data_IF_784441450121
#
_entry.id   IF_784441450121
#
_cell.length_a   1.000
_cell.length_b   1.000
_cell.length_c   1.000
_cell.angle_alpha   90.00
_cell.angle_beta   90.00
_cell.angle_gamma   90.00
#
_symmetry.space_group_name_H-M   'P 1'
#
loop_
_entity.id
_entity.type
_entity.pdbx_description
1 polymer ?
#
# COMPACT_ATOMS: atom_id res chain seq x y z
N UNK A 1 18.28 1.88 -19.61
CA UNK A 1 16.80 1.34 -19.27
C UNK A 1 17.02 -0.04 -18.73
N UNK A 2 16.62 -0.30 -17.33
CA UNK A 2 17.31 -1.61 -16.46
C UNK A 2 16.26 -2.92 -17.15
N UNK A 3 17.00 -3.71 -17.72
CA UNK A 3 16.48 -5.46 -18.21
C UNK A 3 15.52 -5.94 -17.52
N UNK A 4 14.78 -6.54 -17.73
CA UNK A 4 13.88 -7.39 -17.46
C UNK A 4 14.86 -8.67 -16.05
N UNK A 5 14.29 -8.92 -15.26
CA UNK A 5 14.68 -10.03 -14.19
C UNK A 5 14.05 -11.04 -13.82
N UNK A 6 13.85 -12.26 -14.43
CA UNK A 6 12.96 -13.18 -13.89
C UNK A 6 13.16 -13.59 -12.52
N UNK A 7 12.09 -14.43 -12.49
CA UNK A 7 12.02 -14.65 -10.45
C UNK A 7 13.14 -15.18 -10.01
N UNK A 8 14.09 -16.13 -10.70
CA UNK A 8 14.99 -16.72 -10.55
C UNK A 8 16.73 -15.89 -10.16
N UNK A 9 16.64 -14.86 -11.16
CA UNK A 9 17.49 -13.75 -11.22
C UNK A 9 17.19 -12.59 -9.54
N UNK A 10 16.05 -12.76 -9.48
CA UNK A 10 15.38 -11.85 -8.19
C UNK A 10 16.16 -12.36 -7.05
N UNK A 11 15.56 -13.95 -6.51
CA UNK A 11 16.22 -14.65 -6.12
C UNK A 11 17.24 -14.84 -5.62
N UNK A 12 18.43 -14.78 -6.74
CA UNK A 12 19.79 -15.25 -6.64
C UNK A 12 20.42 -13.49 -6.74
N UNK A 13 20.32 -12.79 -6.76
CA UNK A 13 20.21 -11.46 -6.59
C UNK A 13 20.07 -11.07 -5.07
N UNK A 14 19.20 -11.23 -4.18
CA UNK A 14 18.89 -11.20 -3.35
C UNK A 14 19.49 -12.06 -2.29
N UNK A 15 20.12 -12.94 -2.61
CA UNK A 15 21.26 -14.18 -1.55
C UNK A 15 22.32 -13.35 -2.16
N UNK A 16 22.92 -13.12 -2.63
CA UNK A 16 24.39 -13.28 -3.39
C UNK A 16 24.70 -11.41 -3.46
N UNK A 17 24.11 -10.72 -3.97
CA UNK A 17 24.48 -9.29 -3.38
C UNK A 17 23.85 -8.25 -2.14
N UNK A 18 22.57 -8.81 -1.42
CA UNK A 18 21.73 -8.45 -0.64
C UNK A 18 22.20 -8.73 0.67
N UNK A 19 22.84 -10.46 0.75
CA UNK A 19 23.24 -11.21 1.91
C UNK A 19 21.67 -11.86 2.50
N UNK A 20 20.83 -11.93 1.87
CA UNK A 20 19.18 -12.22 2.37
C UNK A 20 19.57 -13.91 2.77
N UNK A 21 19.15 -14.54 3.61
CA UNK A 21 19.34 -15.88 3.52
C UNK A 21 17.68 -16.23 3.74
N UNK A 22 17.96 -17.89 3.28
CA UNK A 22 16.99 -18.62 2.90
C UNK A 22 17.03 -20.43 3.57
N UNK A 23 17.14 -20.19 5.04
CA UNK A 23 16.84 -21.30 5.79
C UNK A 23 15.72 -21.37 5.91
N UNK A 24 14.82 -20.57 6.64
CA UNK A 24 13.16 -20.86 6.83
C UNK A 24 12.58 -21.35 5.14
N UNK A 25 13.03 -20.12 4.24
CA UNK A 25 11.98 -20.93 2.99
C UNK A 25 13.11 -21.15 1.72
N UNK A 26 13.35 -21.89 1.26
CA UNK A 26 14.09 -22.14 0.06
C UNK A 26 14.41 -21.61 -1.31
N UNK A 27 15.27 -21.14 -1.87
CA UNK A 27 15.11 -20.48 -3.25
C UNK A 27 14.53 -20.57 -3.86
N UNK A 28 13.99 -22.22 -4.27
CA UNK A 28 12.95 -22.74 -5.01
C UNK A 28 11.19 -21.76 -4.63
N UNK A 29 11.18 -21.84 -3.20
CA UNK A 29 9.53 -21.37 -2.69
C UNK A 29 9.82 -19.98 -2.95
N UNK A 30 11.09 -19.45 -2.93
CA UNK A 30 11.22 -17.73 -3.32
C UNK A 30 10.58 -17.54 -4.59
N UNK A 31 11.31 -18.29 -5.57
CA UNK A 31 11.20 -18.20 -6.73
C UNK A 31 9.60 -18.18 -7.40
N UNK A 32 8.28 -19.22 -6.68
CA UNK A 32 7.20 -19.45 -6.98
C UNK A 32 6.81 -18.33 -5.99
N UNK A 33 6.75 -17.93 -5.31
CA UNK A 33 6.67 -16.57 -4.61
C UNK A 33 6.40 -16.03 -5.49
N UNK A 34 7.85 -15.29 -5.54
CA UNK A 34 8.26 -13.83 -6.99
C UNK A 34 7.14 -14.68 -8.27
N UNK A 35 6.97 -15.57 -8.66
CA UNK A 35 6.12 -15.48 -9.98
C UNK A 35 4.36 -15.97 -9.81
N UNK A 36 4.40 -16.15 -8.39
CA UNK A 36 2.74 -16.31 -8.34
C UNK A 36 2.06 -15.54 -7.63
N UNK A 37 2.47 -15.06 -6.44
CA UNK A 37 1.59 -14.80 -5.30
C UNK A 37 2.51 -13.71 -4.34
N UNK A 38 3.23 -13.07 -4.90
CA UNK A 38 4.08 -11.80 -5.00
C UNK A 38 5.06 -10.79 -5.68
N UNK A 39 4.66 -9.11 -5.49
CA UNK A 39 5.43 -8.77 -6.40
C UNK A 39 6.73 -8.35 -6.01
N UNK A 40 8.10 -8.59 -6.39
CA UNK A 40 9.79 -8.29 -5.82
C UNK A 40 9.74 -6.90 -5.69
N UNK A 41 8.98 -5.85 -5.79
CA UNK A 41 8.69 -4.56 -5.27
C UNK A 41 8.24 -4.21 -4.36
N UNK A 42 6.92 -5.34 -4.08
CA UNK A 42 6.52 -4.88 -2.39
C UNK A 42 7.09 -5.70 -1.68
N UNK A 43 7.75 -6.82 -1.89
CA UNK A 43 8.72 -7.70 -1.15
C UNK A 43 9.79 -6.70 -0.68
N UNK A 44 10.46 -6.68 -1.53
CA UNK A 44 12.03 -5.78 -1.47
C UNK A 44 11.80 -4.69 -0.69
N UNK A 45 10.57 -3.82 -0.52
CA UNK A 45 10.35 -2.39 -0.14
C UNK A 45 10.59 -2.75 1.61
N UNK A 46 10.09 -4.19 1.84
CA UNK A 46 10.05 -4.38 3.66
C UNK A 46 11.73 -4.08 4.14
N UNK A 47 12.76 -4.61 3.69
CA UNK A 47 14.28 -4.84 3.41
C UNK A 47 15.21 -3.57 4.04
N UNK A 48 14.18 -2.04 3.74
CA UNK A 48 15.21 -1.42 4.12
C UNK A 48 14.76 -1.01 5.65
N UNK A 49 13.97 -2.04 6.42
CA UNK A 49 13.71 -1.35 7.80
C UNK A 49 15.09 -1.97 8.86
N UNK A 50 15.75 -3.34 8.09
CA UNK A 50 16.56 -4.06 8.63
C UNK A 50 18.17 -3.08 8.27
N UNK A 51 18.80 -3.46 9.36
CA UNK A 51 20.38 -3.14 9.23
C UNK A 51 21.45 -4.01 8.27
N UNK A 52 22.64 -3.39 7.59
CA UNK A 52 23.21 -3.49 6.97
C UNK A 52 24.67 -3.33 7.60
N UNK A 53 25.28 -4.30 7.08
CA UNK A 53 26.86 -4.23 7.50
C UNK A 53 27.63 -2.92 6.89
N UNK A 54 28.34 -2.27 7.95
CA UNK A 54 28.60 -0.63 7.29
C UNK A 54 30.42 -0.95 6.81
N UNK A 55 31.04 -2.04 7.21
CA UNK A 55 32.20 -2.32 6.91
C UNK A 55 32.65 -3.68 6.21
N UNK A 56 33.74 -4.19 6.29
CA UNK A 56 34.31 -5.60 5.86
C UNK A 56 33.64 -6.02 4.32
N UNK A 57 33.98 -6.97 4.19
CA UNK A 57 33.57 -8.14 3.02
C UNK A 57 31.97 -8.14 2.85
N UNK A 58 31.45 -7.81 3.62
CA UNK A 58 29.92 -7.85 3.62
C UNK A 58 29.67 -6.73 3.47
N UNK A 59 30.43 -5.44 3.36
CA UNK A 59 29.86 -4.28 3.51
C UNK A 59 28.53 -4.17 2.52
N UNK A 60 27.43 -3.36 2.68
CA UNK A 60 26.31 -3.16 1.96
C UNK A 60 24.89 -4.56 1.77
N UNK A 61 25.65 -5.73 2.61
CA UNK A 61 24.39 -6.64 3.06
C UNK A 61 23.79 -6.71 4.21
N UNK A 62 22.34 -7.18 4.05
CA UNK A 62 21.71 -7.73 5.20
C UNK A 62 22.36 -7.84 6.16
N UNK A 63 22.17 -7.89 7.64
CA UNK A 63 22.40 -8.85 9.06
C UNK A 63 21.17 -9.35 9.17
N UNK A 64 21.26 -11.12 9.05
CA UNK A 64 20.77 -11.81 9.85
C UNK A 64 18.82 -11.92 9.13
N UNK A 65 19.09 -11.22 7.80
CA UNK A 65 17.78 -10.94 7.00
C UNK A 65 17.37 -12.38 6.55
N UNK A 66 16.76 -12.88 7.16
CA UNK A 66 15.76 -14.09 6.38
C UNK A 66 14.71 -13.83 4.87
N UNK A 67 14.63 -14.84 4.17
CA UNK A 67 13.50 -13.93 3.33
C UNK A 67 12.02 -14.50 3.57
N UNK A 68 12.24 -15.35 4.80
CA UNK A 68 10.60 -15.42 5.08
C UNK A 68 9.82 -14.35 6.08
N UNK A 69 11.00 -13.76 6.62
CA UNK A 69 10.76 -12.45 7.28
C UNK A 69 10.06 -11.53 6.45
N UNK A 70 10.21 -10.94 5.04
CA UNK A 70 9.81 -10.32 4.15
C UNK A 70 8.72 -10.43 3.70
N UNK A 71 8.59 -12.30 3.49
CA UNK A 71 6.99 -12.45 3.64
C UNK A 71 6.08 -11.83 4.26
N UNK A 72 6.57 -12.40 5.00
CA UNK A 72 5.61 -12.58 6.61
C UNK A 72 4.97 -11.08 6.78
N UNK A 73 6.13 -10.28 6.87
CA UNK A 73 5.91 -8.43 6.79
C UNK A 73 5.06 -8.29 5.71
N UNK A 74 4.82 -8.32 4.23
CA UNK A 74 3.95 -8.54 3.08
C UNK A 74 2.61 -9.06 3.58
N UNK A 75 2.73 -10.08 4.10
CA UNK A 75 1.34 -10.92 4.71
C UNK A 75 0.58 -9.87 5.56
N UNK A 76 0.69 -9.22 6.81
CA UNK A 76 0.95 -8.90 7.78
C UNK A 76 0.25 -7.47 7.29
N UNK A 77 1.13 -6.74 6.39
CA UNK A 77 0.78 -5.60 5.45
C UNK A 77 -0.69 -5.72 5.02
N UNK A 78 -0.87 -6.54 4.38
CA UNK A 78 -1.85 -6.90 3.33
C UNK A 78 -3.38 -6.84 4.46
N UNK A 79 -3.16 -7.74 5.69
CA UNK A 79 -4.26 -7.83 6.28
C UNK A 79 -4.87 -6.13 7.10
N UNK A 80 -3.42 -5.56 7.36
CA UNK A 80 -3.23 -4.52 7.91
C UNK A 80 -4.31 -3.15 6.87
N UNK A 81 -4.02 -3.29 5.96
CA UNK A 81 -4.36 -2.47 4.71
C UNK A 81 -5.93 -2.58 4.41
N UNK A 82 -6.51 -4.60 4.62
CA UNK A 82 -8.11 -4.43 4.66
C UNK A 82 -8.64 -4.06 5.60
N UNK A 83 -7.94 -4.05 6.97
CA UNK A 83 -8.53 -4.00 7.98
C UNK A 83 -9.03 -2.47 7.98
N UNK A 84 -7.84 -1.22 7.70
CA UNK A 84 -8.11 0.21 7.83
C UNK A 84 -9.36 0.52 6.29
N UNK A 85 -9.21 -0.55 5.36
CA UNK A 85 -10.09 -0.28 4.40
C UNK A 85 -11.57 -0.17 4.93
N UNK A 86 -11.79 -1.40 5.58
CA UNK A 86 -12.72 -1.57 6.18
C UNK A 86 -13.54 -0.63 7.39
N UNK A 87 -12.49 -0.23 7.87
CA UNK A 87 -12.78 1.06 8.81
C UNK A 87 -12.60 2.35 8.57
N UNK A 88 -12.10 2.86 6.66
CA UNK A 88 -12.58 4.02 6.45
C UNK A 88 -14.02 3.52 5.93
N UNK A 89 -14.28 2.77 5.20
CA UNK A 89 -15.68 2.61 4.52
C UNK A 89 -16.57 2.95 5.54
N UNK A 90 -16.85 2.08 7.08
CA UNK A 90 -17.16 2.36 8.59
C UNK A 90 -17.64 3.54 8.85
N UNK A 91 -16.37 4.71 8.70
CA UNK A 91 -16.58 6.04 9.32
C UNK A 91 -17.35 6.94 7.95
N UNK A 92 -17.15 6.33 6.56
CA UNK A 92 -17.77 7.36 5.79
C UNK A 92 -18.74 6.74 5.86
N UNK A 93 -19.79 5.76 6.04
CA UNK A 93 -20.83 5.43 6.23
C UNK A 93 -21.31 6.11 7.44
N UNK A 94 -20.49 5.94 8.53
CA UNK A 94 -21.69 6.86 9.68
C UNK A 94 -21.04 8.10 9.42
N UNK A 95 -20.55 9.11 8.83
CA UNK A 95 -20.65 10.61 8.49
C UNK A 95 -21.74 10.67 7.84
N UNK A 96 -22.43 10.05 6.64
CA UNK A 96 -23.38 10.21 5.89
C UNK A 96 -24.32 10.00 6.56
N UNK A 97 -24.53 9.17 7.63
CA UNK A 97 -25.93 9.05 8.18
C UNK A 97 -26.16 9.82 9.07
N UNK A 98 -24.95 10.74 9.79
CA UNK A 98 -25.25 11.37 10.73
C UNK A 98 -25.56 13.00 10.44
N UNK A 99 -24.95 13.17 9.27
CA UNK A 99 -25.08 14.33 7.87
C UNK A 99 -26.05 14.18 7.90
N UNK A 100 -26.83 12.92 7.28
CA UNK A 100 -28.52 13.25 6.59
C UNK A 100 -29.08 13.41 7.86
N UNK A 101 -29.19 12.49 8.77
CA UNK A 101 -29.94 13.34 10.13
C UNK A 101 -29.90 14.53 10.51
N UNK A 102 -28.94 15.19 10.96
CA UNK A 102 -28.85 16.71 11.16
C UNK A 102 -29.52 17.20 9.73
N UNK A 103 -29.70 17.13 8.64
CA UNK A 103 -30.14 17.08 7.53
C UNK A 103 -31.57 17.50 8.02
N UNK A 104 -32.40 16.32 7.88
CA UNK A 104 -33.56 15.78 8.42
C UNK A 104 -34.30 16.77 9.65
N UNK A 105 -33.58 16.97 10.43
CA UNK A 105 -33.43 17.28 11.72
C UNK A 105 -33.85 19.17 11.69
N UNK A 106 -33.31 19.49 10.95
CA UNK A 106 -32.74 21.45 10.82
C UNK A 106 -34.25 21.42 9.35
N UNK A 107 -35.47 22.29 9.60
CA UNK A 107 -36.65 22.32 9.21
C UNK A 107 -36.27 23.63 8.39
N UNK A 108 -35.14 23.99 8.90
CA UNK A 108 -34.53 25.94 7.46
C UNK A 108 -33.76 25.14 6.53
N UNK A 109 -32.98 24.26 6.53
CA UNK A 109 -32.25 23.45 5.31
C UNK A 109 -32.62 22.83 4.60
N UNK A 110 -32.56 22.89 3.28
CA UNK A 110 -32.93 21.89 2.22
C UNK A 110 -31.44 21.34 1.51
N UNK A 111 -31.62 20.27 1.00
CA UNK A 111 -29.96 19.28 0.44
C UNK A 111 -29.52 20.34 -0.47
N UNK A 112 -30.69 20.96 -1.49
CA UNK A 112 -30.26 21.64 -2.50
C UNK A 112 -28.99 23.36 -2.14
N UNK A 113 -29.87 23.59 -1.02
CA UNK A 113 -29.37 24.97 -0.47
C UNK A 113 -27.69 24.85 0.13
N UNK A 114 -27.39 23.49 1.13
CA UNK A 114 -25.95 23.34 1.75
C UNK A 114 -25.14 22.91 0.43
N UNK A 115 -25.90 22.30 -1.01
CA UNK A 115 -24.90 22.19 -1.87
C UNK A 115 -24.29 23.43 -2.51
N UNK A 116 -25.49 24.11 -2.57
CA UNK A 116 -25.19 25.27 -3.53
C UNK A 116 -24.03 26.04 -2.88
N UNK A 117 -24.10 26.39 -1.29
CA UNK A 117 -23.42 27.15 -0.79
C UNK A 117 -22.01 26.01 -0.70
N UNK A 118 -22.10 25.35 -0.19
CA UNK A 118 -20.16 24.82 -0.27
C UNK A 118 -19.78 24.87 -1.60
N UNK A 119 -20.21 24.77 -2.80
CA UNK A 119 -19.69 24.92 -4.11
C UNK A 119 -19.64 26.26 -4.41
N UNK A 120 -20.52 27.49 -3.61
CA UNK A 120 -19.86 28.48 -3.70
C UNK A 120 -18.78 28.80 -3.46
N UNK A 121 -18.52 28.67 -2.27
CA UNK A 121 -17.65 28.47 -0.97
C UNK A 121 -16.21 27.79 -1.47
N UNK A 122 -16.12 26.79 -2.23
CA UNK A 122 -14.90 25.98 -2.80
C UNK A 122 -15.30 25.76 -4.90
N UNK A 123 -15.09 26.75 -4.96
CA UNK A 123 -15.33 26.73 -6.76
C UNK A 123 -14.48 25.95 -7.84
N UNK A 124 -13.30 25.34 -6.89
CA UNK A 124 -12.08 24.18 -7.51
C UNK A 124 -13.25 23.20 -7.88
N UNK A 125 -13.81 22.73 -6.85
CA UNK A 125 -14.56 21.32 -6.80
C UNK A 125 -15.18 21.52 -7.95
N UNK A 126 -16.82 22.80 -7.89
CA UNK A 126 -17.51 23.20 -9.03
C UNK A 126 -16.89 22.84 -10.36
N UNK A 127 -15.85 23.39 -11.06
CA UNK A 127 -14.37 23.03 -12.15
C UNK A 127 -14.19 21.80 -12.05
N UNK A 128 -14.04 20.97 -11.23
CA UNK A 128 -13.55 19.74 -11.48
C UNK A 128 -14.84 18.69 -11.69
N UNK A 129 -15.84 19.01 -11.46
CA UNK A 129 -17.55 18.53 -11.72
C UNK A 129 -17.39 18.86 -13.04
N UNK A 130 -17.66 19.85 -13.57
CA UNK A 130 -18.15 20.27 -14.69
C UNK A 130 -17.52 19.46 -15.83
N UNK A 131 -15.98 19.37 -15.32
CA UNK A 131 -14.68 18.94 -16.80
C UNK A 131 -15.59 17.31 -16.18
N UNK A 132 -15.54 16.85 -15.81
CA UNK A 132 -16.07 15.02 -15.90
C UNK A 132 -17.38 14.78 -16.40
N UNK A 133 -18.20 15.92 -16.48
CA UNK A 133 -19.51 15.62 -17.13
C UNK A 133 -19.98 16.13 -18.40
N UNK A 134 -18.70 17.04 -18.77
CA UNK A 134 -17.85 17.10 -20.54
C UNK A 134 -17.69 16.21 -21.00
N UNK A 135 -17.19 14.99 -20.26
CA UNK A 135 -15.73 13.82 -21.51
C UNK A 135 -16.88 12.79 -21.30
#
# INVERSE_FOLDING_TARGET
MKPKKTAEELVQMLHDEKGIQFHLISEEQAVECFSQRNNYLRTASYRKNYPKHIAGPNAGKYIHLEFAYLTELSTLDFYLRELLLQMCIDVEHDLKVSLLRELEENPSEDGYAIVRDFLAQYPEILAAIERKTDA
#
